data_IF_178174474690
#
_entry.id   IF_178174474690
#
_cell.length_a   1.000
_cell.length_b   1.000
_cell.length_c   1.000
_cell.angle_alpha   90.00
_cell.angle_beta   90.00
_cell.angle_gamma   90.00
#
_symmetry.space_group_name_H-M   'P 1'
#
loop_
_entity.id
_entity.type
_entity.pdbx_description
1 polymer ?
#
# COMPACT_ATOMS: atom_id res chain seq x y z
N UNK A 1 52.60 -70.07 25.13
CA UNK A 1 52.25 -71.17 24.61
C UNK A 1 50.86 -70.82 25.40
N UNK A 2 49.78 -71.18 24.13
CA UNK A 2 48.15 -71.37 24.48
C UNK A 2 47.66 -69.92 24.76
N UNK A 3 46.56 -69.13 24.33
CA UNK A 3 45.76 -69.42 23.86
C UNK A 3 44.55 -67.81 24.58
N UNK A 4 43.72 -67.65 24.01
CA UNK A 4 41.99 -68.57 23.71
C UNK A 4 41.60 -66.90 23.34
N UNK A 5 40.61 -67.00 22.26
CA UNK A 5 39.09 -66.69 22.12
C UNK A 5 39.33 -64.87 22.08
N UNK A 6 37.81 -64.44 21.46
CA UNK A 6 36.33 -64.77 20.89
C UNK A 6 36.11 -63.14 20.52
N UNK A 7 34.59 -63.78 19.68
CA UNK A 7 33.55 -62.39 19.24
C UNK A 7 33.04 -61.68 19.90
N UNK A 8 32.71 -60.81 19.34
CA UNK A 8 31.11 -60.36 19.33
C UNK A 8 30.73 -59.34 18.32
N UNK A 9 29.77 -59.77 17.62
CA UNK A 9 28.86 -58.94 16.90
C UNK A 9 27.89 -58.64 17.24
N UNK A 10 27.02 -57.56 16.63
CA UNK A 10 25.90 -56.94 16.58
C UNK A 10 26.09 -55.33 17.39
N UNK A 11 25.41 -54.59 16.67
CA UNK A 11 24.15 -53.65 17.22
C UNK A 11 22.71 -53.79 15.99
N UNK A 12 22.39 -54.38 16.62
CA UNK A 12 20.52 -54.60 15.03
C UNK A 12 19.86 -53.21 14.82
N UNK A 13 19.46 -52.95 13.76
CA UNK A 13 17.79 -52.47 13.95
C UNK A 13 16.94 -53.26 14.33
N UNK A 14 16.20 -52.51 14.87
CA UNK A 14 14.99 -52.82 15.39
C UNK A 14 13.71 -52.02 14.45
N UNK A 15 12.68 -52.62 14.19
CA UNK A 15 11.38 -52.47 13.41
C UNK A 15 10.56 -51.31 14.28
N UNK A 16 9.79 -50.42 13.59
CA UNK A 16 8.79 -50.69 13.40
C UNK A 16 7.44 -49.83 12.49
N UNK A 17 6.55 -50.18 11.82
CA UNK A 17 5.53 -49.29 10.79
C UNK A 17 4.91 -48.52 11.71
N UNK A 18 4.51 -47.49 11.24
CA UNK A 18 3.10 -46.64 11.15
C UNK A 18 2.84 -45.79 9.86
N UNK A 19 1.82 -45.84 9.13
CA UNK A 19 1.28 -44.85 8.59
C UNK A 19 1.14 -43.25 8.70
N UNK A 20 1.18 -42.72 7.94
CA UNK A 20 0.50 -41.19 7.88
C UNK A 20 1.60 -39.88 8.57
N UNK A 21 1.73 -39.34 6.93
CA UNK A 21 2.24 -37.64 7.02
C UNK A 21 3.24 -36.98 7.53
N UNK A 22 4.00 -35.98 6.88
CA UNK A 22 4.85 -35.29 6.43
C UNK A 22 6.02 -35.48 6.55
N UNK A 23 6.75 -34.64 5.57
CA UNK A 23 8.49 -34.64 5.13
C UNK A 23 8.45 -33.20 5.71
N UNK A 24 9.50 -32.77 7.12
CA UNK A 24 10.24 -32.25 7.45
C UNK A 24 11.57 -32.64 8.35
N UNK A 25 12.95 -32.77 7.91
CA UNK A 25 13.78 -32.33 9.01
C UNK A 25 14.41 -34.14 9.19
N UNK A 26 15.81 -33.76 8.32
CA UNK A 26 16.76 -35.43 8.99
C UNK A 26 17.92 -34.63 9.50
N UNK A 27 18.36 -34.80 10.49
CA UNK A 27 19.65 -34.64 11.31
C UNK A 27 20.95 -35.52 11.06
N UNK A 28 21.67 -34.71 10.60
CA UNK A 28 23.16 -35.95 10.31
C UNK A 28 23.55 -36.59 11.59
N UNK A 29 23.66 -37.90 12.15
CA UNK A 29 24.50 -38.20 13.03
C UNK A 29 25.91 -38.21 12.48
N UNK A 30 27.05 -38.44 13.59
CA UNK A 30 28.06 -37.91 12.68
C UNK A 30 28.89 -39.86 13.08
N UNK A 31 29.75 -40.26 12.49
CA UNK A 31 30.32 -41.25 13.03
C UNK A 31 32.19 -41.26 12.81
N UNK A 32 32.73 -41.09 14.01
CA UNK A 32 33.92 -41.44 14.23
C UNK A 32 35.01 -42.64 13.99
N UNK A 33 35.79 -42.25 13.33
CA UNK A 33 36.64 -43.78 12.77
C UNK A 33 38.03 -43.23 13.05
N UNK A 34 38.44 -44.39 14.04
CA UNK A 34 40.07 -44.84 14.25
C UNK A 34 40.18 -46.17 14.37
N UNK A 35 40.78 -46.65 13.36
CA UNK A 35 42.06 -47.35 13.58
C UNK A 35 42.06 -47.97 12.56
N UNK A 36 44.24 -48.58 12.36
CA UNK A 36 44.19 -49.61 10.67
C UNK A 36 44.79 -48.67 9.56
N UNK A 37 46.37 -48.48 10.09
CA UNK A 37 47.45 -49.44 9.00
C UNK A 37 48.85 -49.16 9.42
N UNK A 38 49.36 -49.71 9.49
CA UNK A 38 51.07 -49.92 9.49
C UNK A 38 51.05 -51.23 8.00
N UNK A 39 52.41 -50.52 7.86
CA UNK A 39 53.67 -51.11 6.21
C UNK A 39 53.19 -51.14 5.67
N UNK A 40 53.94 -50.34 4.84
CA UNK A 40 55.02 -50.76 3.84
C UNK A 40 56.06 -49.56 3.64
N UNK A 41 56.94 -49.19 3.58
CA UNK A 41 58.46 -48.69 3.13
C UNK A 41 58.73 -48.28 1.43
N UNK A 42 58.78 -47.07 0.89
CA UNK A 42 59.39 -47.56 -0.47
C UNK A 42 60.17 -45.81 0.31
N UNK A 43 61.31 -46.29 -1.17
CA UNK A 43 62.95 -45.19 -1.47
C UNK A 43 62.36 -44.62 -2.46
N UNK A 44 62.85 -43.12 -2.98
CA UNK A 44 62.53 -42.68 -3.76
C UNK A 44 63.92 -42.01 -3.69
N UNK A 45 64.61 -41.50 -5.08
CA UNK A 45 65.95 -40.71 -4.78
C UNK A 45 65.54 -39.07 -4.87
N UNK A 46 66.88 -38.14 -4.76
CA UNK A 46 67.28 -37.24 -4.70
C UNK A 46 67.02 -35.71 -4.87
N UNK A 47 66.76 -35.11 -3.83
CA UNK A 47 67.03 -33.46 -4.07
C UNK A 47 66.01 -32.58 -3.16
N UNK A 48 67.16 -32.31 -2.40
CA UNK A 48 66.99 -30.94 -1.35
C UNK A 48 66.27 -31.59 0.06
N UNK A 49 66.95 -31.27 0.95
CA UNK A 49 65.91 -31.09 2.65
C UNK A 49 66.33 -29.65 3.21
N UNK A 50 65.05 -29.90 4.16
CA UNK A 50 64.60 -28.77 4.93
C UNK A 50 64.11 -29.45 6.29
N UNK A 51 64.05 -29.15 7.16
CA UNK A 51 63.91 -30.52 8.17
C UNK A 51 62.53 -30.42 9.09
N UNK A 52 62.09 -31.62 8.74
CA UNK A 52 60.57 -32.36 8.73
C UNK A 52 60.04 -32.95 10.34
N UNK A 53 59.37 -32.09 10.94
CA UNK A 53 59.03 -32.70 11.74
C UNK A 53 58.15 -33.60 11.98
N UNK A 54 58.53 -34.88 12.83
CA UNK A 54 58.10 -36.44 12.63
C UNK A 54 56.29 -36.55 12.68
N UNK A 55 55.53 -35.68 12.55
CA UNK A 55 54.04 -35.37 12.51
C UNK A 55 53.64 -35.46 10.93
N UNK A 56 54.42 -34.66 9.82
CA UNK A 56 53.67 -34.45 8.81
C UNK A 56 53.48 -35.20 7.55
N UNK A 57 54.43 -36.56 8.09
CA UNK A 57 54.47 -37.14 6.78
C UNK A 57 53.32 -38.20 6.85
N UNK A 58 52.73 -38.76 7.64
CA UNK A 58 51.47 -39.78 7.79
C UNK A 58 50.54 -39.06 7.14
N UNK A 59 50.29 -37.49 7.55
CA UNK A 59 49.16 -36.62 7.44
C UNK A 59 48.69 -36.68 5.55
N UNK A 60 50.03 -36.67 4.79
CA UNK A 60 50.16 -36.52 3.25
C UNK A 60 50.09 -38.20 2.92
N UNK A 61 50.34 -39.11 3.19
CA UNK A 61 50.09 -40.63 2.81
C UNK A 61 48.80 -40.80 3.10
N UNK A 62 47.66 -40.62 4.20
CA UNK A 62 46.74 -40.67 4.13
C UNK A 62 46.13 -40.23 3.31
N UNK A 63 45.96 -39.11 2.91
CA UNK A 63 45.49 -38.12 1.61
C UNK A 63 45.53 -38.52 0.29
N UNK A 64 46.93 -39.68 0.00
CA UNK A 64 46.69 -40.33 -1.17
C UNK A 64 46.38 -41.56 -0.87
N UNK A 65 45.92 -42.18 -0.01
CA UNK A 65 45.62 -43.23 -0.24
C UNK A 65 44.27 -43.73 -0.07
N UNK A 66 43.81 -42.27 0.40
CA UNK A 66 42.21 -42.14 0.30
C UNK A 66 41.51 -41.92 -1.35
N UNK A 67 42.44 -40.75 -1.74
CA UNK A 67 41.82 -40.31 -2.94
C UNK A 67 41.84 -41.45 -4.15
N UNK A 68 43.22 -42.31 -3.89
CA UNK A 68 43.07 -44.01 -4.66
C UNK A 68 42.11 -44.35 -4.77
N UNK A 69 41.55 -44.62 -3.52
CA UNK A 69 40.32 -45.57 -3.23
C UNK A 69 39.03 -44.99 -3.34
N UNK A 70 38.91 -43.49 -3.58
CA UNK A 70 37.83 -43.03 -4.00
C UNK A 70 37.74 -42.94 -5.40
N UNK A 71 38.70 -42.98 -6.18
CA UNK A 71 38.65 -43.16 -7.50
C UNK A 71 38.23 -44.61 -7.94
N UNK A 72 38.94 -45.65 -7.16
CA UNK A 72 38.99 -46.36 -7.54
C UNK A 72 37.50 -47.09 -7.63
N UNK A 73 36.75 -46.97 -6.52
CA UNK A 73 35.61 -47.42 -6.00
C UNK A 73 34.70 -47.04 -7.01
N UNK A 74 34.97 -45.55 -7.61
CA UNK A 74 34.05 -44.83 -8.68
C UNK A 74 34.36 -45.52 -9.93
N UNK A 75 35.63 -45.48 -9.92
CA UNK A 75 35.96 -46.59 -11.70
C UNK A 75 35.27 -47.86 -11.48
N UNK A 76 34.60 -48.65 -10.20
CA UNK A 76 33.97 -49.90 -10.28
C UNK A 76 32.60 -49.80 -10.13
N UNK A 77 31.85 -48.63 -9.97
CA UNK A 77 31.06 -47.92 -9.74
C UNK A 77 30.32 -47.32 -10.96
N UNK A 78 31.58 -47.38 -12.50
CA UNK A 78 31.15 -47.03 -13.42
C UNK A 78 30.32 -47.78 -14.28
N UNK A 79 29.75 -48.88 -13.96
CA UNK A 79 29.12 -49.96 -15.08
C UNK A 79 28.20 -49.64 -14.39
N UNK A 80 26.91 -49.44 -13.54
CA UNK A 80 25.57 -49.00 -13.28
C UNK A 80 25.37 -47.88 -14.06
N UNK A 81 24.87 -48.67 -15.51
CA UNK A 81 23.76 -47.85 -16.64
C UNK A 81 22.67 -47.40 -15.58
N UNK A 82 22.69 -46.62 -15.50
CA UNK A 82 21.85 -45.51 -14.63
C UNK A 82 20.33 -45.49 -15.63
N UNK A 83 19.58 -46.18 -15.40
CA UNK A 83 18.69 -46.57 -16.35
C UNK A 83 18.19 -45.09 -16.63
N UNK A 84 17.80 -44.30 -17.65
CA UNK A 84 17.48 -42.96 -17.26
C UNK A 84 15.56 -43.95 -17.96
N UNK A 85 15.57 -44.10 -16.87
CA UNK A 85 13.51 -43.78 -16.95
C UNK A 85 12.69 -42.35 -17.00
N UNK A 86 13.32 -41.73 -19.12
CA UNK A 86 12.81 -41.01 -19.68
C UNK A 86 11.27 -41.33 -18.94
N UNK A 87 10.53 -40.57 -18.14
CA UNK A 87 9.11 -40.07 -18.18
C UNK A 87 8.78 -39.20 -18.61
N UNK A 88 8.80 -39.54 -19.69
CA UNK A 88 7.94 -38.12 -20.43
C UNK A 88 7.17 -37.81 -19.34
N UNK A 89 7.23 -35.92 -19.23
CA UNK A 89 7.16 -35.67 -17.82
C UNK A 89 5.84 -34.69 -18.66
N UNK A 90 4.60 -34.68 -18.32
CA UNK A 90 3.52 -34.05 -19.43
C UNK A 90 3.05 -32.77 -18.54
N UNK A 91 2.62 -32.03 -18.81
CA UNK A 91 1.98 -30.60 -18.25
C UNK A 91 0.86 -30.82 -17.27
N UNK A 92 1.13 -30.70 -16.21
CA UNK A 92 0.43 -30.75 -15.37
C UNK A 92 -1.29 -30.10 -15.42
N UNK A 93 -1.34 -29.70 -16.33
CA UNK A 93 -2.62 -29.46 -16.82
C UNK A 93 -2.90 -29.64 -18.11
N UNK A 94 -2.10 -30.41 -19.37
CA UNK A 94 -2.25 -31.00 -20.63
C UNK A 94 -2.01 -31.89 -20.24
N UNK A 95 -2.63 -33.07 -20.17
CA UNK A 95 -1.79 -34.63 -19.76
C UNK A 95 -1.16 -35.38 -21.58
N UNK A 96 -2.14 -34.41 -22.56
CA UNK A 96 -1.52 -34.88 -24.12
C UNK A 96 -0.22 -34.14 -24.62
N UNK A 97 0.20 -32.95 -23.48
CA UNK A 97 1.54 -32.41 -24.33
C UNK A 97 3.17 -32.76 -22.77
N UNK A 98 3.70 -33.25 -23.73
CA UNK A 98 5.25 -33.39 -23.27
C UNK A 98 5.54 -31.87 -23.01
N UNK A 99 6.10 -31.87 -21.85
CA UNK A 99 7.39 -30.75 -21.58
C UNK A 99 8.50 -31.26 -20.65
N UNK A 100 9.78 -30.44 -21.01
CA UNK A 100 10.94 -30.59 -20.20
C UNK A 100 11.35 -29.30 -19.27
N UNK A 101 9.74 -28.42 -19.06
CA UNK A 101 10.25 -27.75 -18.52
C UNK A 101 9.07 -27.62 -17.05
N UNK A 102 9.56 -26.74 -16.04
CA UNK A 102 8.98 -26.49 -15.16
C UNK A 102 8.59 -25.35 -14.38
N UNK A 103 8.01 -25.05 -13.33
CA UNK A 103 7.59 -24.03 -12.79
C UNK A 103 8.85 -23.98 -11.79
N UNK A 104 9.97 -22.70 -12.01
CA UNK A 104 10.92 -22.81 -10.51
C UNK A 104 10.19 -22.01 -9.29
N UNK A 105 8.68 -22.04 -9.09
CA UNK A 105 8.80 -21.75 -7.46
C UNK A 105 7.65 -23.13 -7.15
N UNK A 106 6.92 -24.05 -7.54
CA UNK A 106 6.57 -25.14 -7.25
C UNK A 106 7.11 -26.40 -7.48
N UNK A 107 7.84 -26.80 -8.36
CA UNK A 107 8.41 -27.59 -9.24
C UNK A 107 7.60 -28.00 -10.29
N UNK A 108 6.34 -27.97 -10.68
CA UNK A 108 4.97 -28.73 -11.41
C UNK A 108 5.57 -28.66 -12.90
N UNK A 109 5.46 -29.52 -13.50
CA UNK A 109 6.04 -29.79 -15.34
C UNK A 109 4.68 -28.92 -15.87
N UNK A 110 5.39 -27.77 -16.54
CA UNK A 110 4.03 -27.43 -17.18
C UNK A 110 4.87 -26.61 -19.11
N UNK A 111 3.58 -26.89 -19.74
CA UNK A 111 4.12 -26.67 -21.43
C UNK A 111 4.20 -25.15 -21.61
N UNK A 112 4.91 -24.62 -22.73
CA UNK A 112 5.72 -23.25 -22.26
C UNK A 112 4.39 -22.50 -22.82
N UNK A 113 2.79 -22.90 -22.97
CA UNK A 113 1.79 -22.30 -22.81
C UNK A 113 1.29 -21.96 -21.89
N UNK A 114 1.49 -22.89 -20.79
CA UNK A 114 1.01 -22.49 -19.25
C UNK A 114 1.93 -22.46 -18.75
N UNK A 115 3.16 -21.39 -18.92
CA UNK A 115 4.45 -21.11 -18.27
C UNK A 115 4.43 -19.70 -18.83
N UNK A 116 4.71 -18.60 -17.42
CA UNK A 116 5.13 -17.21 -17.74
C UNK A 116 6.58 -16.51 -17.43
N UNK A 117 7.19 -15.64 -17.72
CA UNK A 117 8.47 -15.42 -17.89
C UNK A 117 8.21 -14.57 -16.33
N UNK A 118 9.34 -15.08 -15.17
CA UNK A 118 9.06 -13.96 -14.21
C UNK A 118 10.96 -13.92 -13.91
N UNK A 119 11.07 -12.93 -13.45
CA UNK A 119 12.48 -12.28 -13.29
C UNK A 119 13.65 -13.14 -12.43
N UNK A 120 12.91 -14.61 -12.10
CA UNK A 120 13.94 -15.54 -11.90
C UNK A 120 13.58 -16.89 -12.58
N UNK A 121 13.60 -17.54 -13.72
CA UNK A 121 13.03 -18.71 -14.48
C UNK A 121 11.90 -18.58 -14.67
N UNK A 122 11.07 -19.12 -14.82
CA UNK A 122 9.08 -19.24 -15.03
C UNK A 122 8.17 -19.67 -14.19
N UNK A 123 7.13 -19.32 -14.01
CA UNK A 123 6.15 -19.34 -13.41
C UNK A 123 4.80 -20.16 -14.03
N UNK A 124 4.26 -21.57 -13.65
CA UNK A 124 2.94 -21.75 -13.62
C UNK A 124 1.80 -20.44 -13.25
N UNK A 125 0.82 -20.88 -14.32
CA UNK A 125 -0.41 -19.94 -14.43
C UNK A 125 -0.74 -20.07 -12.93
N UNK A 126 -1.67 -20.71 -12.39
CA UNK A 126 -1.40 -20.94 -11.00
C UNK A 126 -0.80 -20.29 -9.70
N UNK A 127 1.00 -20.44 -10.09
CA UNK A 127 1.34 -19.36 -8.67
C UNK A 127 1.52 -18.28 -9.51
N UNK A 128 1.40 -17.71 -10.47
CA UNK A 128 1.31 -16.49 -11.28
C UNK A 128 -0.05 -15.59 -10.09
N UNK A 129 -1.24 -16.96 -10.45
CA UNK A 129 -2.64 -16.45 -10.48
C UNK A 129 -2.49 -16.32 -8.56
N UNK A 130 -2.00 -17.18 -8.11
CA UNK A 130 -1.85 -17.25 -6.25
C UNK A 130 -1.05 -15.51 -6.02
N UNK A 131 -0.02 -15.36 -6.82
CA UNK A 131 0.71 -14.49 -6.64
C UNK A 131 -0.05 -12.82 -6.87
N UNK A 132 -1.19 -12.70 -7.76
CA UNK A 132 -1.97 -11.80 -7.37
C UNK A 132 -2.60 -11.22 -6.49
N UNK A 133 -2.09 -9.32 -5.83
CA UNK A 133 -2.17 -9.25 -4.81
C UNK A 133 -3.64 -9.10 -4.69
N UNK A 134 -4.11 -8.91 -3.91
CA UNK A 134 -5.90 -9.18 -3.23
C UNK A 134 -6.39 -7.96 -4.24
N UNK A 135 -7.81 -8.42 -4.77
CA UNK A 135 -8.43 -7.42 -4.96
C UNK A 135 -8.56 -5.84 -4.60
N UNK A 136 -8.50 -5.69 -3.30
CA UNK A 136 -8.46 -4.61 -2.45
C UNK A 136 -6.93 -3.97 -2.69
N UNK A 137 -6.03 -4.67 -3.10
CA UNK A 137 -4.48 -4.19 -2.95
C UNK A 137 -4.25 -3.29 -4.54
N UNK A 138 -4.95 -4.22 -5.74
CA UNK A 138 -4.70 -3.54 -6.82
C UNK A 138 -5.74 -2.48 -6.82
N UNK A 139 -7.07 -2.34 -6.31
CA UNK A 139 -7.69 -1.08 -6.42
C UNK A 139 -7.19 -0.02 -5.50
N UNK A 140 -6.65 -0.09 -4.39
CA UNK A 140 -5.57 0.99 -3.65
C UNK A 140 -4.70 1.43 -4.01
N UNK A 141 -3.64 0.44 -5.32
CA UNK A 141 -2.37 1.04 -6.07
C UNK A 141 -3.53 1.56 -7.16
N UNK A 142 -4.37 0.79 -8.33
CA UNK A 142 -4.78 2.23 -9.01
C UNK A 142 -5.15 3.50 -8.53
N UNK A 143 -5.60 3.57 -7.24
CA UNK A 143 -6.30 4.64 -6.68
C UNK A 143 -5.19 5.82 -6.59
N UNK A 144 -3.76 4.69 -6.00
CA UNK A 144 -2.78 6.12 -5.54
C UNK A 144 -1.96 6.02 -6.99
N UNK A 145 -1.93 5.53 -8.40
CA UNK A 145 -1.60 5.91 -9.51
C UNK A 145 -2.41 6.67 -10.08
N UNK A 146 -3.51 6.83 -10.06
CA UNK A 146 -4.79 7.28 -10.89
C UNK A 146 -4.66 9.28 -10.65
N UNK A 147 -3.47 9.75 -9.84
CA UNK A 147 -3.43 10.88 -9.20
C UNK A 147 -4.81 11.54 -8.13
N UNK A 148 -4.77 12.57 -7.69
CA UNK A 148 -6.46 12.98 -7.53
C UNK A 148 -7.07 13.06 -8.22
N UNK A 149 -8.63 12.12 -8.92
CA UNK A 149 -8.85 12.72 -9.61
C UNK A 149 -10.10 13.26 -9.40
N UNK A 150 -10.49 13.29 -8.10
CA UNK A 150 -11.47 13.71 -7.28
C UNK A 150 -11.38 15.16 -7.12
N UNK A 151 -10.20 15.57 -6.56
CA UNK A 151 -9.74 17.07 -6.54
C UNK A 151 -9.31 17.10 -8.01
N UNK A 152 -9.41 17.30 -8.50
CA UNK A 152 -9.03 17.46 -10.28
C UNK A 152 -10.50 18.24 -11.06
N UNK A 153 -11.78 17.52 -10.38
CA UNK A 153 -12.82 17.18 -10.97
C UNK A 153 -13.47 18.80 -10.20
N UNK A 154 -13.20 18.63 -9.26
CA UNK A 154 -13.48 19.57 -8.28
C UNK A 154 -13.21 20.87 -8.36
N UNK A 155 -11.98 20.70 -8.58
CA UNK A 155 -10.56 22.00 -9.45
C UNK A 155 -11.33 22.72 -10.68
N UNK A 156 -11.70 22.07 -11.57
CA UNK A 156 -12.20 21.76 -13.02
C UNK A 156 -13.99 22.64 -12.74
N UNK A 157 -14.12 22.25 -12.08
CA UNK A 157 -15.89 22.22 -11.84
C UNK A 157 -15.42 24.31 -11.14
N UNK A 158 -14.94 24.65 -10.31
CA UNK A 158 -14.89 25.65 -9.59
C UNK A 158 -14.13 26.71 -11.18
N UNK A 159 -13.17 26.10 -11.65
CA UNK A 159 -12.85 26.89 -12.82
C UNK A 159 -13.57 27.80 -13.90
N UNK A 160 -14.46 26.20 -14.43
CA UNK A 160 -15.42 26.44 -15.41
C UNK A 160 -16.96 27.38 -14.62
N UNK A 161 -16.75 27.15 -13.42
CA UNK A 161 -17.70 28.12 -12.98
C UNK A 161 -17.36 29.43 -12.87
N UNK A 162 -16.05 29.99 -12.72
CA UNK A 162 -15.40 30.99 -12.42
C UNK A 162 -15.67 31.72 -14.11
N UNK A 163 -15.15 30.87 -14.50
CA UNK A 163 -15.36 31.71 -16.18
C UNK A 163 -16.78 32.03 -16.53
N UNK A 164 -17.59 31.15 -16.77
CA UNK A 164 -18.94 31.57 -16.69
C UNK A 164 -19.51 32.50 -16.28
N UNK A 165 -19.21 32.75 -14.94
CA UNK A 165 -19.65 33.83 -13.77
C UNK A 165 -18.66 35.14 -14.47
N UNK A 166 -17.49 34.92 -14.88
CA UNK A 166 -16.61 35.82 -15.07
C UNK A 166 -17.07 36.97 -16.35
N UNK A 167 -17.67 36.38 -17.31
CA UNK A 167 -18.14 36.27 -18.67
C UNK A 167 -19.86 37.23 -18.58
N UNK A 168 -20.10 37.25 -17.75
CA UNK A 168 -21.14 37.82 -17.43
C UNK A 168 -20.97 39.48 -16.42
N UNK A 169 -19.93 39.23 -15.78
CA UNK A 169 -19.83 40.42 -14.70
C UNK A 169 -18.77 41.69 -14.85
N UNK A 170 -18.79 42.48 -14.29
CA UNK A 170 -17.44 43.73 -14.60
C UNK A 170 -15.85 43.55 -14.42
N UNK A 171 -15.76 44.39 -14.71
CA UNK A 171 -14.36 44.54 -14.67
C UNK A 171 -13.92 43.63 -13.52
N UNK A 172 -12.69 42.53 -14.16
CA UNK A 172 -12.66 41.63 -12.63
C UNK A 172 -13.40 40.52 -12.56
N UNK A 173 -14.88 40.25 -13.14
CA UNK A 173 -15.41 39.02 -12.89
C UNK A 173 -16.18 39.18 -11.27
N UNK A 174 -17.03 40.40 -11.66
CA UNK A 174 -17.57 40.49 -10.09
C UNK A 174 -18.82 41.32 -10.87
N UNK A 175 -20.26 40.87 -10.09
CA UNK A 175 -21.36 41.17 -10.21
C UNK A 175 -21.95 40.99 -11.14
N UNK A 176 -22.19 39.72 -11.86
CA UNK A 176 -22.65 39.51 -12.52
C UNK A 176 -24.32 38.33 -12.49
N UNK A 177 -25.09 38.49 -13.05
CA UNK A 177 -26.49 38.18 -12.74
C UNK A 177 -26.51 36.25 -12.08
N UNK A 178 -25.05 35.57 -13.02
CA UNK A 178 -24.77 34.61 -12.76
C UNK A 178 -24.23 33.82 -11.57
N UNK A 179 -23.25 35.20 -11.31
CA UNK A 179 -22.83 35.16 -9.89
C UNK A 179 -23.61 35.16 -8.39
N UNK A 180 -24.53 36.06 -8.87
CA UNK A 180 -25.70 36.41 -7.75
C UNK A 180 -26.69 35.66 -7.52
N UNK A 181 -27.27 34.66 -8.57
CA UNK A 181 -27.63 33.77 -8.49
C UNK A 181 -27.27 32.10 -7.74
N UNK A 182 -25.92 31.86 -8.42
CA UNK A 182 -25.55 31.18 -7.32
C UNK A 182 -24.41 31.33 -6.33
N UNK A 183 -24.63 32.34 -5.87
CA UNK A 183 -24.15 32.88 -4.21
C UNK A 183 -24.68 32.13 -3.48
N UNK A 184 -24.76 32.15 -2.40
CA UNK A 184 -25.20 31.88 -1.05
C UNK A 184 -25.87 33.30 -0.79
N UNK A 185 -27.34 32.85 -0.34
CA UNK A 185 -28.06 34.40 0.18
C UNK A 185 -29.28 34.34 0.82
N UNK A 186 -29.24 34.18 2.13
CA UNK A 186 -30.52 33.30 3.34
C UNK A 186 -31.88 33.78 2.33
N UNK A 187 -32.09 34.86 2.07
CA UNK A 187 -33.84 35.17 1.96
C UNK A 187 -33.98 34.21 0.30
N UNK A 188 -32.93 33.54 -0.62
CA UNK A 188 -33.05 33.77 -1.65
C UNK A 188 -33.28 32.26 -1.12
N UNK A 189 -32.18 31.53 0.04
CA UNK A 189 -32.74 29.79 0.01
C UNK A 189 -33.73 30.26 1.06
N UNK A 190 -34.13 30.79 1.65
CA UNK A 190 -35.98 31.01 2.36
C UNK A 190 -36.93 30.34 1.09
N UNK A 191 -37.13 31.61 -0.09
CA UNK A 191 -37.81 31.28 -0.88
C UNK A 191 -37.81 30.00 -1.76
N UNK A 192 -37.09 28.91 -1.85
CA UNK A 192 -36.87 27.69 -2.17
C UNK A 192 -35.82 27.67 -2.85
N UNK A 193 -34.56 28.35 -3.08
CA UNK A 193 -33.59 28.14 -3.64
C UNK A 193 -32.28 27.61 -2.97
N UNK A 194 -32.50 26.60 -2.71
CA UNK A 194 -31.72 25.17 -1.96
C UNK A 194 -30.25 25.23 -2.44
N UNK A 195 -30.49 25.32 -3.96
CA UNK A 195 -29.11 25.07 -4.57
C UNK A 195 -28.40 25.54 -4.04
N UNK A 196 -28.45 26.81 -3.83
CA UNK A 196 -27.31 27.82 -3.47
C UNK A 196 -26.45 27.41 -2.11
N UNK A 197 -26.78 26.41 -1.12
CA UNK A 197 -26.29 26.21 0.10
C UNK A 197 -24.99 24.81 -0.86
N UNK A 198 -25.12 24.38 -1.91
CA UNK A 198 -24.02 23.74 -2.75
C UNK A 198 -22.95 24.97 -3.36
N UNK A 199 -24.16 25.19 -4.84
CA UNK A 199 -23.64 25.93 -5.46
C UNK A 199 -22.72 27.33 -5.32
N UNK A 200 -22.95 27.54 -3.90
CA UNK A 200 -21.93 29.14 -3.49
C UNK A 200 -20.48 28.63 -3.31
N UNK A 201 -20.44 27.24 -3.08
CA UNK A 201 -19.04 26.66 -2.61
C UNK A 201 -17.94 26.72 -4.07
N UNK A 202 -18.70 27.05 -5.29
CA UNK A 202 -18.24 26.96 -6.52
C UNK A 202 -18.06 28.28 -7.24
N UNK A 203 -18.82 29.42 -6.62
CA UNK A 203 -18.29 30.84 -7.02
C UNK A 203 -17.70 31.72 -6.40
N UNK A 204 -16.59 32.32 -7.58
CA UNK A 204 -15.16 32.97 -6.70
C UNK A 204 -15.40 34.55 -7.08
N UNK A 205 -14.74 35.70 -6.60
CA UNK A 205 -14.63 36.69 -6.53
C UNK A 205 -13.65 37.27 -7.12
N UNK A 206 -12.80 37.15 -8.26
CA UNK A 206 -11.75 38.01 -8.86
C UNK A 206 -11.00 36.53 -8.66
N UNK A 207 -9.33 36.59 -9.72
CA UNK A 207 -8.82 35.67 -9.63
C UNK A 207 -7.44 35.17 -8.68
N UNK A 208 -7.58 36.11 -7.87
CA UNK A 208 -6.28 35.75 -6.98
C UNK A 208 -7.32 34.72 -5.94
N UNK A 209 -8.69 35.29 -5.64
CA UNK A 209 -9.39 34.20 -5.03
C UNK A 209 -9.64 32.84 -5.25
N UNK A 210 -10.19 32.10 -6.32
CA UNK A 210 -10.18 31.33 -7.13
C UNK A 210 -8.50 30.53 -6.84
N UNK A 211 -7.42 31.47 -7.46
CA UNK A 211 -5.81 30.85 -7.36
C UNK A 211 -6.07 30.07 -6.27
N UNK A 212 -5.66 31.07 -5.53
CA UNK A 212 -5.26 30.29 -4.06
C UNK A 212 -6.36 29.43 -3.18
N UNK A 213 -8.08 28.92 -3.71
CA UNK A 213 -8.76 28.29 -3.52
C UNK A 213 -7.99 27.07 -3.83
N UNK A 214 -7.39 27.20 -5.80
CA UNK A 214 -7.14 25.51 -6.06
C UNK A 214 -5.99 25.68 -5.92
N UNK A 215 -4.99 26.48 -5.53
CA UNK A 215 -3.78 25.82 -4.52
C UNK A 215 -3.78 25.59 -3.46
N UNK A 216 -4.74 25.62 -2.75
CA UNK A 216 -5.05 24.78 -1.17
C UNK A 216 -5.68 23.31 -1.29
N UNK A 217 -7.25 23.79 -2.37
CA UNK A 217 -7.80 21.99 -2.54
C UNK A 217 -6.69 21.49 -3.34
N UNK A 218 -5.78 21.54 -4.01
CA UNK A 218 -5.07 20.70 -4.98
C UNK A 218 -4.19 19.80 -3.46
N UNK A 219 -3.35 20.81 -2.98
CA UNK A 219 -2.97 20.75 -2.15
C UNK A 219 -3.54 19.34 -0.95
N UNK A 220 -4.71 20.06 -0.30
CA UNK A 220 -5.12 19.51 0.61
C UNK A 220 -5.36 17.61 -0.08
N UNK A 221 -5.85 17.87 -1.16
CA UNK A 221 -6.31 16.77 -2.07
C UNK A 221 -5.53 15.81 -2.01
N UNK A 222 -4.29 16.25 -3.35
CA UNK A 222 -2.80 15.36 -2.72
C UNK A 222 -3.13 14.25 -1.63
N UNK A 223 -2.82 14.98 -0.24
CA UNK A 223 -2.61 14.40 0.89
C UNK A 223 -3.66 13.55 1.18
N UNK A 224 -5.46 13.78 1.08
CA UNK A 224 -6.55 13.41 1.64
C UNK A 224 -7.60 12.58 0.58
N UNK A 225 -7.37 12.91 -0.61
CA UNK A 225 -7.73 11.86 -1.80
C UNK A 225 -7.19 10.43 -1.87
N UNK A 226 -5.90 10.09 -1.96
CA UNK A 226 -5.15 8.72 -1.58
C UNK A 226 -5.52 8.06 -0.14
N UNK A 227 -6.02 8.90 0.61
CA UNK A 227 -5.70 8.07 2.07
C UNK A 227 -7.16 7.91 2.24
N UNK A 228 -8.18 8.36 1.66
CA UNK A 228 -9.61 8.34 1.79
C UNK A 228 -10.28 7.15 1.07
N UNK A 229 -9.70 7.45 -0.15
CA UNK A 229 -10.32 7.62 -1.22
C UNK A 229 -11.23 8.11 -2.20
N UNK A 230 -11.58 8.47 -3.72
CA UNK A 230 -12.39 9.00 -3.78
C UNK A 230 -13.44 8.93 -3.53
N UNK A 231 -14.55 8.28 -3.02
CA UNK A 231 -15.70 8.69 -2.34
C UNK A 231 -16.08 9.18 -1.11
N UNK A 232 -15.17 8.94 -0.38
CA UNK A 232 -14.80 9.24 1.27
C UNK A 232 -14.45 10.96 0.96
N UNK A 233 -12.95 10.98 0.32
CA UNK A 233 -13.07 12.28 0.02
C UNK A 233 -14.03 13.50 -0.49
N UNK A 234 -14.86 12.83 -1.07
CA UNK A 234 -16.08 14.16 -2.10
C UNK A 234 -17.09 14.09 -0.37
N UNK A 235 -17.26 12.64 -0.20
CA UNK A 235 -18.31 13.50 1.37
C UNK A 235 -17.93 13.99 2.42
N UNK A 236 -16.24 14.08 2.61
CA UNK A 236 -15.64 15.24 3.59
C UNK A 236 -15.80 16.18 3.07
N UNK A 237 -15.56 16.65 1.30
CA UNK A 237 -15.49 17.80 1.11
C UNK A 237 -17.14 18.08 1.39
N UNK A 238 -17.86 17.71 0.70
CA UNK A 238 -19.32 18.42 0.68
C UNK A 238 -19.89 18.39 2.11
N UNK A 239 -19.50 17.39 3.61
CA UNK A 239 -19.30 17.80 4.53
C UNK A 239 -19.53 19.11 5.26
N UNK A 240 -17.64 19.75 4.97
CA UNK A 240 -17.27 20.55 5.24
C UNK A 240 -17.91 22.02 3.89
N UNK A 241 -18.34 21.75 2.51
CA UNK A 241 -18.74 22.62 2.15
C UNK A 241 -20.50 23.35 2.69
N UNK A 242 -21.09 22.10 3.39
CA UNK A 242 -22.15 22.53 3.48
C UNK A 242 -22.34 22.94 4.78
N UNK A 243 -21.77 22.17 5.88
CA UNK A 243 -21.45 22.69 7.44
C UNK A 243 -20.70 24.43 7.50
N UNK A 244 -20.08 24.77 6.35
CA UNK A 244 -19.59 26.26 6.18
C UNK A 244 -21.14 26.64 5.47
N UNK A 245 -21.60 26.63 4.62
CA UNK A 245 -23.06 27.20 4.21
C UNK A 245 -23.69 27.64 5.49
N UNK A 246 -24.22 26.11 6.39
CA UNK A 246 -25.03 26.40 7.20
C UNK A 246 -24.70 27.52 8.11
N UNK A 247 -23.27 27.15 8.68
CA UNK A 247 -22.41 28.47 9.42
C UNK A 247 -22.58 29.82 8.78
N UNK A 248 -22.31 30.22 7.96
CA UNK A 248 -22.69 31.24 7.17
C UNK A 248 -23.79 31.96 7.48
N UNK A 249 -25.19 31.04 6.69
CA UNK A 249 -26.22 31.42 7.06
C UNK A 249 -26.93 31.77 8.48
N UNK A 250 -26.25 31.25 9.30
CA UNK A 250 -26.57 31.10 11.11
C UNK A 250 -26.01 32.37 11.62
N UNK A 251 -24.45 33.07 10.88
CA UNK A 251 -23.93 34.31 11.12
C UNK A 251 -24.19 35.65 10.68
N UNK A 252 -24.78 35.36 8.93
CA UNK A 252 -24.78 36.50 8.20
C UNK A 252 -25.73 36.30 7.46
N UNK A 253 -27.00 36.10 7.49
CA UNK A 253 -27.93 35.35 6.08
C UNK A 253 -27.92 36.37 5.54
N UNK A 254 -28.45 37.43 5.18
CA UNK A 254 -28.51 38.59 4.02
C UNK A 254 -27.03 38.87 3.40
N UNK A 255 -25.77 38.40 4.16
CA UNK A 255 -24.52 38.80 3.52
C UNK A 255 -24.64 38.18 2.47
N UNK A 256 -24.08 38.40 0.92
CA UNK A 256 -23.70 37.27 -0.46
C UNK A 256 -22.14 36.97 -0.04
N UNK A 257 -22.44 35.40 -0.55
CA UNK A 257 -21.10 34.80 -0.03
C UNK A 257 -20.34 33.73 -1.09
N UNK A 258 -19.70 33.39 -1.43
CA UNK A 258 -19.36 32.34 -2.41
C UNK A 258 -17.90 32.07 -1.91
N UNK A 259 -17.27 31.38 -2.56
CA UNK A 259 -15.80 30.28 -2.53
C UNK A 259 -15.75 28.70 -2.06
N UNK A 260 -15.24 28.07 -2.62
CA UNK A 260 -14.70 27.05 -2.08
C UNK A 260 -14.34 27.05 -0.73
N UNK A 261 -14.20 27.85 -0.40
CA UNK A 261 -12.90 28.21 1.06
C UNK A 261 -13.57 27.51 2.10
N UNK A 262 -15.13 27.74 2.43
CA UNK A 262 -15.01 26.65 3.76
C UNK A 262 -15.64 25.01 3.56
N UNK A 263 -15.24 24.53 2.14
CA UNK A 263 -14.99 23.15 2.08
C UNK A 263 -13.17 22.91 2.33
N UNK A 264 -12.41 23.71 1.79
CA UNK A 264 -10.88 24.05 2.35
C UNK A 264 -10.69 24.02 3.53
N UNK A 265 -10.94 25.23 4.85
CA UNK A 265 -11.42 25.07 5.95
C UNK A 265 -11.29 23.39 6.37
N UNK A 266 -12.73 22.83 6.13
CA UNK A 266 -12.78 21.17 6.55
C UNK A 266 -11.91 20.83 5.83
N UNK A 267 -11.22 20.79 4.88
CA UNK A 267 -9.94 19.62 4.90
C UNK A 267 -8.71 19.81 5.48
N UNK A 268 -8.45 20.98 6.00
CA UNK A 268 -7.30 21.60 6.70
C UNK A 268 -7.87 20.95 8.15
N UNK A 269 -8.94 21.34 8.65
CA UNK A 269 -9.81 20.43 10.11
C UNK A 269 -9.38 18.53 9.89
N UNK A 270 -9.98 18.23 8.86
CA UNK A 270 -9.70 16.69 8.52
C UNK A 270 -8.17 16.37 8.18
N UNK A 271 -7.39 17.35 7.80
CA UNK A 271 -5.79 16.96 7.57
C UNK A 271 -5.40 16.72 9.19
N UNK A 272 -5.61 18.04 10.09
CA UNK A 272 -5.60 18.41 11.73
C UNK A 272 -5.81 16.70 12.54
N UNK A 273 -6.74 16.44 12.27
CA UNK A 273 -7.24 14.88 12.70
C UNK A 273 -6.79 14.28 12.33
N UNK A 274 -6.47 13.76 11.27
CA UNK A 274 -5.70 12.65 10.81
C UNK A 274 -4.45 12.69 11.31
N UNK A 275 -3.58 13.58 10.97
CA UNK A 275 -2.00 14.05 11.93
C UNK A 275 -2.07 14.04 13.20
N UNK A 276 -2.87 14.29 14.02
CA UNK A 276 -2.97 14.51 15.14
C UNK A 276 -3.60 12.72 15.77
N UNK A 277 -3.79 11.82 15.51
CA UNK A 277 -4.16 10.99 15.46
C UNK A 277 -3.17 9.54 15.37
N UNK A 278 -2.51 10.08 14.47
CA UNK A 278 -0.94 9.34 14.12
C UNK A 278 0.41 10.21 14.87
N UNK A 279 0.24 10.57 15.89
CA UNK A 279 1.00 11.34 16.61
C UNK A 279 1.46 12.29 16.01
N UNK A 280 0.96 12.68 14.46
CA UNK A 280 2.51 13.88 14.24
C UNK A 280 1.77 15.26 14.47
N UNK A 281 2.86 16.24 14.93
CA UNK A 281 2.66 17.83 14.94
C UNK A 281 2.00 18.32 13.85
N UNK A 282 1.16 18.93 13.63
CA UNK A 282 0.46 19.57 12.44
C UNK A 282 1.00 20.48 12.10
N UNK A 283 1.93 21.42 13.36
CA UNK A 283 2.41 22.71 12.98
C UNK A 283 3.73 22.76 12.74
N UNK A 284 4.34 21.22 12.56
CA UNK A 284 5.64 20.86 11.81
C UNK A 284 5.84 20.32 10.44
N UNK A 285 4.16 20.21 9.76
CA UNK A 285 3.65 19.65 8.53
C UNK A 285 3.64 21.17 7.30
N UNK A 286 3.69 22.14 7.71
CA UNK A 286 3.62 23.14 6.87
C UNK A 286 1.98 23.53 7.12
N UNK A 287 1.17 22.40 7.08
CA UNK A 287 -0.30 22.73 6.64
C UNK A 287 -0.92 23.44 8.23
N UNK A 288 -0.21 23.15 9.48
CA UNK A 288 -0.62 24.02 10.48
C UNK A 288 -0.42 25.72 10.35
N UNK A 289 0.91 25.89 10.03
CA UNK A 289 1.01 27.02 9.49
C UNK A 289 0.16 28.02 8.45
N UNK A 290 -0.53 27.15 7.90
CA UNK A 290 -1.31 27.31 6.20
C UNK A 290 -2.80 28.07 6.82
N UNK A 291 -3.03 26.83 8.01
CA UNK A 291 -3.98 27.25 8.78
C UNK A 291 -4.30 28.06 9.14
N UNK A 292 -3.35 28.26 10.17
CA UNK A 292 -3.42 29.65 10.96
C UNK A 292 -3.13 30.85 9.72
N UNK A 293 -2.47 30.70 9.30
CA UNK A 293 -2.41 32.37 8.17
C UNK A 293 -3.67 32.34 8.01
N UNK A 294 -4.54 31.57 7.08
CA UNK A 294 -6.07 31.33 6.69
C UNK A 294 -6.63 31.75 7.72
N UNK A 295 -7.08 31.27 8.93
CA UNK A 295 -7.67 31.40 9.96
C UNK A 295 -7.51 32.98 10.36
N UNK A 296 -6.20 33.61 10.03
CA UNK A 296 -5.94 35.32 10.59
C UNK A 296 -6.44 36.00 9.05
N UNK A 297 -6.36 35.75 7.89
CA UNK A 297 -7.04 36.36 7.06
C UNK A 297 -8.68 36.25 7.24
N UNK A 298 -9.45 35.40 7.64
CA UNK A 298 -10.41 35.22 8.27
C UNK A 298 -11.16 36.07 8.91
N UNK A 299 -10.32 37.05 10.11
CA UNK A 299 -10.82 37.70 10.82
C UNK A 299 -10.33 39.27 10.67
N UNK A 300 -9.15 39.01 9.72
CA UNK A 300 -8.61 40.61 9.39
C UNK A 300 -9.17 41.17 7.85
N UNK A 301 -9.51 40.08 7.31
CA UNK A 301 -9.71 40.75 5.93
C UNK A 301 -11.51 41.16 5.72
N UNK A 302 -11.92 41.86 5.16
CA UNK A 302 -13.13 42.01 4.71
C UNK A 302 -13.72 41.20 3.82
N UNK A 303 -14.67 41.20 3.89
CA UNK A 303 -15.74 40.62 2.71
C UNK A 303 -15.83 38.91 2.67
N UNK A 304 -14.84 38.48 3.99
CA UNK A 304 -14.43 36.87 4.38
C UNK A 304 -15.97 36.49 5.43
N UNK A 305 -16.52 35.34 4.57
CA UNK A 305 -17.31 34.68 5.86
C UNK A 305 -16.56 33.74 6.83
N UNK A 306 -16.33 34.58 8.13
CA UNK A 306 -16.28 33.95 9.25
C UNK A 306 -16.67 32.75 9.48
N UNK A 307 -18.44 32.62 9.35
CA UNK A 307 -19.60 31.60 9.44
C UNK A 307 -18.54 30.42 8.60
N UNK A 308 -18.40 30.57 7.10
CA UNK A 308 -18.13 29.40 6.72
C UNK A 308 -16.95 28.55 6.57
N UNK A 309 -15.92 30.13 7.73
CA UNK A 309 -14.67 29.21 7.15
C UNK A 309 -14.56 28.36 8.90
N UNK A 310 -15.31 28.80 9.77
CA UNK A 310 -15.50 28.07 11.09
C UNK A 310 -16.55 26.77 10.98
N UNK A 311 -17.63 26.89 10.37
CA UNK A 311 -18.31 25.91 10.08
C UNK A 311 -17.50 25.18 9.17
N UNK A 312 -17.00 25.19 8.29
CA UNK A 312 -16.66 24.33 7.52
C UNK A 312 -14.97 23.43 8.06
N UNK A 313 -14.10 24.38 9.04
CA UNK A 313 -13.49 23.75 9.69
C UNK A 313 -14.31 22.71 10.59
N UNK A 314 -15.30 23.18 11.50
CA UNK A 314 -15.77 22.39 12.35
C UNK A 314 -16.36 20.85 12.07
N UNK A 315 -17.19 21.15 11.07
CA UNK A 315 -17.78 19.78 10.20
C UNK A 315 -16.93 18.99 9.52
N UNK A 316 -15.37 19.49 8.86
CA UNK A 316 -14.62 18.73 7.99
C UNK A 316 -13.70 17.91 9.19
N UNK A 317 -12.99 18.61 10.49
CA UNK A 317 -12.25 18.11 11.46
C UNK A 317 -13.25 16.64 11.91
N UNK A 318 -14.96 17.02 12.28
CA UNK A 318 -15.53 16.11 12.65
C UNK A 318 -15.82 14.67 11.99
N UNK A 319 -16.19 14.75 11.03
CA UNK A 319 -15.92 14.11 9.49
C UNK A 319 -14.87 13.18 9.36
N UNK A 320 -13.72 13.90 8.79
CA UNK A 320 -12.08 13.85 8.97
C UNK A 320 -11.87 12.39 9.93
N UNK A 321 -12.30 12.91 11.62
CA UNK A 321 -12.09 12.32 12.79
C UNK A 321 -12.66 10.96 12.60
N UNK A 322 -13.49 11.12 11.91
CA UNK A 322 -14.06 9.48 12.29
C UNK A 322 -13.64 8.78 10.89
N UNK A 323 -13.58 9.03 9.46
CA UNK A 323 -12.73 9.01 8.34
C UNK A 323 -11.32 8.32 8.58
N UNK A 324 -10.23 9.12 9.65
CA UNK A 324 -9.22 9.02 9.29
C UNK A 324 -8.55 8.09 10.26
N UNK A 325 -9.59 7.32 11.47
CA UNK A 325 -8.98 6.61 11.90
C UNK A 325 -8.19 5.20 11.95
N UNK A 326 -6.85 4.98 12.46
CA UNK A 326 -5.75 3.87 12.28
C UNK A 326 -6.95 2.84 11.92
N UNK A 327 -8.07 2.45 11.84
CA UNK A 327 -8.63 1.17 12.44
C UNK A 327 -8.60 0.42 10.50
N UNK A 328 -7.99 -0.70 10.62
CA UNK A 328 -8.25 -1.51 9.26
C UNK A 328 -9.86 -2.04 8.60
N UNK A 329 -10.79 -1.71 9.86
CA UNK A 329 -12.13 -2.72 9.32
C UNK A 329 -13.11 -1.89 8.49
N UNK A 330 -13.99 -2.66 7.33
CA UNK A 330 -14.80 -2.28 6.58
C UNK A 330 -15.93 -2.14 7.75
N UNK A 331 -15.81 -2.04 9.05
CA UNK A 331 -17.16 -1.11 9.86
C UNK A 331 -16.85 0.06 10.08
N UNK A 332 -15.68 0.48 10.31
CA UNK A 332 -14.89 1.97 10.91
C UNK A 332 -15.11 2.82 9.71
N UNK A 333 -14.92 2.34 8.16
CA UNK A 333 -14.73 2.48 7.19
C UNK A 333 -16.09 3.13 6.51
N UNK A 334 -17.11 2.38 6.94
CA UNK A 334 -18.56 2.86 6.40
C UNK A 334 -19.37 4.02 7.72
N UNK A 335 -18.68 3.61 9.27
CA UNK A 335 -19.13 4.56 10.14
C UNK A 335 -18.57 5.97 9.63
N UNK A 336 -17.56 6.22 9.21
CA UNK A 336 -17.00 7.56 8.52
C UNK A 336 -18.25 8.00 7.77
N UNK A 337 -18.52 7.31 6.70
CA UNK A 337 -19.80 7.55 5.74
C UNK A 337 -20.53 8.24 6.38
N UNK A 338 -21.32 7.68 6.86
CA UNK A 338 -22.35 7.76 7.81
C UNK A 338 -22.73 8.69 8.94
N UNK A 339 -21.43 9.05 9.24
CA UNK A 339 -21.09 10.42 10.28
C UNK A 339 -21.49 11.46 9.30
N UNK A 340 -20.81 11.76 7.96
CA UNK A 340 -20.66 12.45 6.83
C UNK A 340 -21.69 13.00 6.40
N UNK A 341 -22.49 11.88 5.78
CA UNK A 341 -24.45 11.72 5.48
C UNK A 341 -24.93 12.59 6.60
N UNK A 342 -24.84 11.75 7.67
CA UNK A 342 -25.39 12.78 8.98
C UNK A 342 -25.09 14.19 8.90
N UNK A 343 -24.12 14.61 9.31
CA UNK A 343 -23.13 16.12 8.97
C UNK A 343 -24.09 16.39 7.84
N UNK A 344 -24.03 15.86 6.60
CA UNK A 344 -24.34 16.45 5.03
C UNK A 344 -25.86 17.32 5.63
N UNK A 345 -26.30 16.00 5.97
CA UNK A 345 -28.17 16.50 6.31
C UNK A 345 -28.25 17.16 7.13
N UNK A 346 -27.69 17.09 8.27
CA UNK A 346 -28.28 18.42 9.06
C UNK A 346 -27.96 19.49 8.82
N UNK A 347 -26.69 19.89 8.03
CA UNK A 347 -26.32 21.14 7.05
C UNK A 347 -27.37 21.38 6.11
N UNK A 348 -27.79 20.15 5.87
CA UNK A 348 -28.60 20.81 4.43
C UNK A 348 -29.47 21.65 5.73
N UNK A 349 -30.60 20.33 6.38
CA UNK A 349 -31.94 21.22 6.56
C UNK A 349 -31.48 22.46 7.85
N UNK A 350 -30.27 22.47 8.40
CA UNK A 350 -30.10 23.43 9.30
C UNK A 350 -29.93 24.68 8.34
N UNK A 351 -29.10 24.72 7.42
CA UNK A 351 -28.87 25.96 6.21
C UNK A 351 -30.71 26.45 5.80
N UNK A 352 -31.45 25.44 5.40
CA UNK A 352 -32.68 25.86 5.33
C UNK A 352 -33.32 26.37 6.73
N UNK A 353 -33.21 26.21 7.60
CA UNK A 353 -33.94 26.57 8.34
C UNK A 353 -33.24 27.59 8.91
N UNK A 354 -31.89 27.85 8.60
CA UNK A 354 -31.12 29.53 9.53
C UNK A 354 -31.78 30.53 8.58
N UNK A 355 -31.74 30.34 7.26
CA UNK A 355 -32.37 30.65 6.23
C UNK A 355 -33.60 31.24 6.43
N UNK A 356 -34.42 31.53 7.27
CA UNK A 356 -36.03 31.25 7.45
C UNK A 356 -35.87 31.85 8.77
N UNK A 357 -34.88 31.92 9.43
CA UNK A 357 -35.05 32.23 10.90
C UNK A 357 -35.20 33.76 10.94
#
# INVERSE_FOLDING_TARGET
>A
MRSTWRRCNRCNASTDGGSTSSPSRRRYASCSSASICAHRGFHGPSGEATPRHPGDSIATEQRICASQRWNEANRAAGSRTVARIDTVTTCFHHSDRETGRSCTRCGRPACPDCLREAPVGAHCFECVRAARPPARQRVRRWNATAGPLATKVLIGLNVVTYLATAAGGGAGGRGGDLQSRLSLYGPAVARGEWYRLISSGFVHYGLIHIGFNMLLLYQLGLMLEPALGRTRFLALYFAALLTGSFAALLLSPAVVSGGASGAVFGLFGAAAAGLRQRGISVMQTGIGGLLVINLIFTFVLPGISIGAHLGGLAGGTAAGWFMLRPSSTRRSAVAGLVVAAVIIGAALAGGVWAARA
#
